data_IF_804972772442
#
_entry.id   IF_804972772442
#
_cell.length_a   1.000
_cell.length_b   1.000
_cell.length_c   1.000
_cell.angle_alpha   90.00
_cell.angle_beta   90.00
_cell.angle_gamma   90.00
#
_symmetry.space_group_name_H-M   'P 1'
#
loop_
_entity.id
_entity.type
_entity.pdbx_description
1 polymer ?
#
# COMPACT_ATOMS: atom_id res chain seq x y z
N UNK A 1 -28.16 9.63 -15.23
CA UNK A 1 -27.13 10.38 -15.29
C UNK A 1 -27.75 11.60 -14.81
N UNK A 2 -26.71 12.15 -14.64
CA UNK A 2 -26.65 13.99 -14.35
C UNK A 2 -25.67 15.18 -15.40
N UNK A 3 -26.12 15.96 -16.21
CA UNK A 3 -25.48 16.60 -17.25
C UNK A 3 -25.53 17.61 -16.48
N UNK A 4 -25.08 18.03 -14.89
CA UNK A 4 -25.13 19.22 -14.67
C UNK A 4 -23.28 18.91 -13.57
N UNK A 5 -23.03 19.97 -13.44
CA UNK A 5 -21.97 20.25 -11.86
C UNK A 5 -22.43 19.58 -11.16
N UNK A 6 -21.18 18.27 -11.39
CA UNK A 6 -21.04 17.54 -9.61
C UNK A 6 -20.91 17.46 -8.90
N UNK A 7 -20.11 19.45 -8.44
CA UNK A 7 -19.48 19.51 -7.04
C UNK A 7 -20.81 20.49 -6.56
N UNK A 8 -22.25 20.89 -7.27
CA UNK A 8 -23.16 21.27 -7.03
C UNK A 8 -24.24 20.12 -6.40
N UNK A 9 -23.81 19.65 -7.67
CA UNK A 9 -25.13 18.37 -7.20
C UNK A 9 -25.74 17.69 -5.79
N UNK A 10 -26.90 17.35 -5.67
CA UNK A 10 -27.08 16.69 -4.07
C UNK A 10 -27.86 15.63 -4.63
N UNK A 11 -27.49 14.18 -4.26
CA UNK A 11 -28.56 13.03 -4.80
C UNK A 11 -29.74 12.81 -3.68
N UNK A 12 -30.80 12.47 -4.36
CA UNK A 12 -32.05 12.28 -3.31
C UNK A 12 -31.70 11.05 -2.30
N UNK A 13 -30.59 10.38 -2.95
CA UNK A 13 -30.56 9.64 -1.38
C UNK A 13 -28.97 8.98 -1.81
N UNK A 14 -28.02 8.99 -0.69
CA UNK A 14 -26.89 8.26 -0.70
C UNK A 14 -26.50 7.64 -1.73
N UNK A 15 -25.01 7.28 -2.00
CA UNK A 15 -24.60 6.11 -2.57
C UNK A 15 -24.52 5.33 -1.80
N UNK A 16 -24.58 4.09 -2.20
CA UNK A 16 -23.74 2.80 -1.92
C UNK A 16 -22.26 2.80 -1.86
N UNK A 17 -21.80 2.59 -3.23
CA UNK A 17 -21.03 2.85 -3.83
C UNK A 17 -20.56 3.93 -4.79
N UNK A 18 -19.44 4.52 -4.96
CA UNK A 18 -18.82 5.65 -5.83
C UNK A 18 -17.53 5.47 -6.05
N UNK A 19 -17.52 5.33 -7.38
CA UNK A 19 -16.17 4.68 -8.73
C UNK A 19 -15.69 6.30 -9.19
N UNK A 20 -14.90 7.00 -8.94
CA UNK A 20 -14.32 8.02 -9.62
C UNK A 20 -12.89 8.14 -10.35
N UNK A 21 -13.06 9.02 -11.46
CA UNK A 21 -11.42 9.17 -12.26
C UNK A 21 -11.83 10.71 -12.21
N UNK A 22 -11.99 11.65 -11.44
CA UNK A 22 -12.06 12.96 -11.50
C UNK A 22 -10.94 13.81 -12.34
N UNK A 23 -11.58 14.80 -13.27
CA UNK A 23 -10.65 15.98 -13.78
C UNK A 23 -9.51 16.25 -12.55
N UNK A 24 -8.03 15.96 -13.07
CA UNK A 24 -6.93 16.67 -11.87
C UNK A 24 -6.58 18.31 -12.47
N UNK A 25 -7.11 18.97 -13.29
CA UNK A 25 -6.36 20.14 -13.22
C UNK A 25 -7.04 21.22 -12.34
N UNK A 26 -6.12 21.79 -11.98
CA UNK A 26 -6.18 23.20 -11.46
C UNK A 26 -7.35 22.30 -9.85
N UNK A 27 -6.59 21.09 -9.45
CA UNK A 27 -6.99 20.14 -8.18
C UNK A 27 -8.89 19.92 -7.68
N UNK A 28 -9.29 19.86 -9.27
CA UNK A 28 -10.31 19.19 -9.30
C UNK A 28 -10.52 17.83 -8.45
N UNK A 29 -9.49 17.32 -8.60
CA UNK A 29 -9.92 16.00 -7.70
C UNK A 29 -10.13 15.76 -6.79
N UNK A 30 -9.04 17.02 -6.06
CA UNK A 30 -9.20 17.12 -4.35
C UNK A 30 -11.09 17.29 -4.08
N UNK A 31 -11.41 18.60 -5.12
CA UNK A 31 -12.86 19.14 -4.92
C UNK A 31 -14.37 17.89 -4.82
N UNK A 32 -13.49 16.85 -5.62
CA UNK A 32 -14.61 16.19 -6.17
C UNK A 32 -14.65 15.00 -5.29
N UNK A 33 -13.49 14.38 -4.67
CA UNK A 33 -13.46 13.38 -4.09
C UNK A 33 -14.37 13.90 -2.69
N UNK A 34 -13.83 15.51 -2.10
CA UNK A 34 -14.25 15.87 -0.87
C UNK A 34 -15.40 15.75 -1.11
N UNK A 35 -16.58 16.23 -2.19
CA UNK A 35 -17.99 16.27 -2.44
C UNK A 35 -18.45 14.62 -2.47
N UNK A 36 -17.97 13.80 -3.02
CA UNK A 36 -18.50 12.86 -3.23
C UNK A 36 -18.65 11.62 -1.59
N UNK A 37 -17.03 11.89 -0.60
CA UNK A 37 -17.70 11.69 0.21
C UNK A 37 -18.61 11.89 1.30
N UNK A 38 -19.42 13.31 1.10
CA UNK A 38 -20.55 13.96 1.32
C UNK A 38 -22.05 13.06 1.10
N UNK A 39 -21.71 12.40 0.16
CA UNK A 39 -22.47 11.42 -0.89
C UNK A 39 -22.79 10.68 -0.47
N UNK A 40 -21.81 9.71 0.13
CA UNK A 40 -21.59 8.26 0.09
C UNK A 40 -22.22 7.72 1.54
N UNK A 41 -23.54 6.96 1.25
CA UNK A 41 -24.07 6.35 2.12
C UNK A 41 -23.51 6.23 3.59
N UNK A 42 -24.05 5.69 4.59
CA UNK A 42 -23.10 4.75 5.72
C UNK A 42 -23.16 3.73 5.59
N UNK A 43 -21.63 2.63 6.09
CA UNK A 43 -21.57 1.76 5.01
C UNK A 43 -21.27 1.56 3.68
N UNK A 44 -21.56 3.30 2.83
CA UNK A 44 -20.91 2.90 1.50
C UNK A 44 -19.38 2.78 1.07
N UNK A 45 -19.28 2.63 -0.29
CA UNK A 45 -17.54 2.45 -0.51
C UNK A 45 -17.32 3.44 -1.52
N UNK A 46 -15.90 4.27 -1.15
CA UNK A 46 -15.74 5.32 -2.15
C UNK A 46 -14.26 4.72 -3.26
N UNK A 47 -13.82 4.35 -4.03
CA UNK A 47 -12.92 4.58 -4.93
C UNK A 47 -12.56 5.74 -5.81
N UNK A 48 -11.98 6.40 -5.82
CA UNK A 48 -11.45 7.68 -6.72
C UNK A 48 -9.86 7.33 -7.25
N UNK A 49 -9.49 7.88 -8.16
CA UNK A 49 -8.73 8.33 -8.68
C UNK A 49 -7.67 9.88 -8.47
N UNK A 50 -7.09 9.95 -8.06
CA UNK A 50 -6.34 11.48 -7.87
C UNK A 50 -5.30 11.84 -8.62
N UNK A 51 -4.28 12.88 -8.80
CA UNK A 51 -2.82 13.47 -8.75
C UNK A 51 -2.31 12.72 -7.88
N UNK A 52 -1.15 12.75 -8.01
CA UNK A 52 0.14 12.35 -6.93
C UNK A 52 0.41 13.37 -5.89
N UNK A 53 -0.07 14.43 -5.98
CA UNK A 53 0.11 15.80 -5.45
C UNK A 53 -1.11 15.75 -4.42
N UNK A 54 -2.11 14.81 -4.09
CA UNK A 54 -2.88 14.55 -3.28
C UNK A 54 -1.86 13.96 -1.77
N UNK A 55 -1.10 13.41 -2.33
CA UNK A 55 -0.05 12.93 -1.26
C UNK A 55 1.16 13.40 -0.15
N UNK A 56 1.28 14.92 -1.14
CA UNK A 56 2.39 15.86 -0.77
C UNK A 56 2.59 17.29 -0.45
N UNK A 57 1.39 17.57 -1.43
CA UNK A 57 0.86 19.12 -1.26
C UNK A 57 0.66 19.96 0.18
N UNK A 58 1.21 21.06 0.05
CA UNK A 58 0.74 21.69 1.62
C UNK A 58 -0.24 22.63 1.66
N UNK A 59 -1.38 22.64 0.65
CA UNK A 59 -2.22 23.68 -0.05
C UNK A 59 -3.31 23.27 1.44
N UNK A 60 -3.97 23.99 1.88
CA UNK A 60 -4.84 23.84 2.51
C UNK A 60 -6.15 22.98 2.29
N UNK A 61 -6.30 22.83 0.96
CA UNK A 61 -7.59 22.03 0.89
C UNK A 61 -6.80 20.85 0.68
N UNK A 62 -5.77 20.07 0.29
CA UNK A 62 -5.20 19.10 -0.24
C UNK A 62 -5.20 18.49 1.33
N UNK A 63 -4.64 19.20 2.27
CA UNK A 63 -4.25 19.00 3.42
C UNK A 63 -6.09 19.02 4.34
N UNK A 64 -6.54 19.49 3.97
CA UNK A 64 -7.92 19.40 4.51
C UNK A 64 -8.63 17.59 4.06
N UNK A 65 -8.45 17.55 2.96
CA UNK A 65 -9.26 15.83 2.28
C UNK A 65 -8.46 15.22 3.13
N UNK A 66 -7.10 15.09 3.30
CA UNK A 66 -5.68 14.21 3.49
C UNK A 66 -6.22 14.11 5.23
N UNK A 67 -7.06 15.16 6.12
CA UNK A 67 -6.79 14.87 7.63
C UNK A 67 -8.42 14.05 6.74
N UNK A 68 -9.09 14.48 6.56
CA UNK A 68 -10.55 13.77 6.39
C UNK A 68 -10.58 12.53 5.92
N UNK A 69 -9.60 12.17 5.16
CA UNK A 69 -9.21 10.72 4.78
C UNK A 69 -9.00 10.19 5.70
N UNK A 70 -7.86 10.59 6.66
CA UNK A 70 -7.27 9.55 7.78
C UNK A 70 -8.40 9.41 9.12
N UNK A 71 -9.66 10.48 8.89
CA UNK A 71 -10.66 10.71 9.76
C UNK A 71 -11.44 9.57 9.79
N UNK A 72 -11.62 9.24 8.56
CA UNK A 72 -12.73 8.40 7.79
C UNK A 72 -11.77 7.04 7.18
N UNK A 73 -10.69 6.57 7.96
CA UNK A 73 -9.99 5.30 7.97
C UNK A 73 -9.76 4.73 6.46
N UNK A 74 -9.72 6.15 5.37
CA UNK A 74 -9.45 6.11 4.38
C UNK A 74 -7.97 5.55 3.51
N UNK A 75 -7.36 4.89 2.20
CA UNK A 75 -6.28 4.88 2.38
C UNK A 75 -6.12 5.77 0.68
N UNK A 76 -4.62 6.08 1.04
CA UNK A 76 -4.11 6.54 -0.66
C UNK A 76 -2.86 5.98 -1.18
N UNK A 77 -3.41 4.91 -2.17
CA UNK A 77 -2.11 4.34 -2.62
C UNK A 77 -1.37 4.92 -4.15
N UNK A 78 -0.10 4.68 -4.25
CA UNK A 78 0.19 4.68 -5.56
C UNK A 78 0.21 4.35 -6.93
N UNK A 79 -0.60 4.68 -7.83
CA UNK A 79 -0.55 3.74 -8.94
C UNK A 79 0.75 3.96 -10.08
N UNK A 80 0.97 2.53 -10.66
CA UNK A 80 2.25 2.38 -11.29
C UNK A 80 2.38 3.82 -12.13
N UNK A 81 3.21 3.99 -12.64
CA UNK A 81 3.62 4.96 -13.54
C UNK A 81 3.13 4.64 -14.94
N UNK A 82 2.72 5.71 -15.56
CA UNK A 82 1.96 5.66 -16.89
C UNK A 82 0.99 5.02 -17.14
N UNK A 83 -0.19 4.75 -15.73
CA UNK A 83 -1.54 3.93 -15.65
C UNK A 83 -2.52 4.34 -16.19
N UNK A 84 -2.22 6.25 -16.87
CA UNK A 84 -3.18 7.07 -17.94
C UNK A 84 -2.99 7.48 -18.95
N UNK A 85 -1.45 6.88 -18.93
CA UNK A 85 -0.72 7.45 -20.62
C UNK A 85 -1.95 7.08 -21.72
N UNK A 86 -2.38 6.14 -21.96
CA UNK A 86 -3.59 6.04 -22.82
C UNK A 86 -4.69 7.08 -22.57
N UNK A 87 -4.99 7.57 -21.64
CA UNK A 87 -5.88 8.67 -21.42
C UNK A 87 -5.31 9.88 -21.79
N UNK A 88 -3.89 10.10 -22.59
CA UNK A 88 -3.39 11.48 -22.58
C UNK A 88 -2.76 12.30 -21.15
N UNK A 89 -2.80 12.08 -19.87
CA UNK A 89 -1.95 12.51 -19.44
C UNK A 89 -0.65 11.80 -18.65
N UNK A 90 0.47 12.28 -18.42
CA UNK A 90 1.57 11.64 -17.50
C UNK A 90 1.71 11.91 -16.49
N UNK A 91 0.64 12.35 -15.81
CA UNK A 91 0.37 12.62 -14.44
C UNK A 91 0.50 11.25 -13.47
N UNK A 92 1.48 11.19 -12.46
CA UNK A 92 1.31 10.28 -11.09
C UNK A 92 0.25 10.42 -10.77
N UNK A 93 -0.65 8.64 -10.67
CA UNK A 93 -1.56 8.93 -9.94
C UNK A 93 -1.59 8.18 -8.96
N UNK A 94 -2.76 8.43 -8.04
CA UNK A 94 -2.91 7.37 -6.57
C UNK A 94 -4.21 6.59 -6.34
N UNK A 95 -5.05 5.67 -5.92
CA UNK A 95 -6.04 5.49 -5.88
C UNK A 95 -6.44 5.63 -4.24
N UNK A 96 -7.19 6.32 -4.13
CA UNK A 96 -8.22 6.65 -2.72
C UNK A 96 -9.29 6.01 -2.62
N UNK A 97 -9.26 5.21 -1.41
CA UNK A 97 -10.19 4.21 -1.18
C UNK A 97 -11.19 4.48 0.47
N UNK A 98 -11.76 4.91 0.30
CA UNK A 98 -12.75 5.04 1.50
C UNK A 98 -14.00 3.97 2.07
N UNK A 99 -13.85 3.52 3.15
CA UNK A 99 -15.44 2.54 3.38
C UNK A 99 -15.44 3.29 4.60
N UNK A 100 -16.84 4.01 4.43
CA UNK A 100 -17.98 4.66 5.34
C UNK A 100 -18.45 3.94 6.50
N UNK A 101 -18.26 4.04 7.69
CA UNK A 101 -18.73 3.27 8.74
C UNK A 101 -20.00 3.26 8.46
N UNK A 102 -20.98 2.04 8.82
CA UNK A 102 -22.41 2.29 8.77
C UNK A 102 -23.06 3.18 9.47
N UNK A 103 -24.44 3.29 9.69
CA UNK A 103 -25.28 4.22 10.59
C UNK A 103 -25.40 3.46 12.39
N UNK A 104 -25.38 4.03 13.12
CA UNK A 104 -25.69 3.59 13.90
C UNK A 104 -27.30 3.69 14.14
N UNK A 105 -27.87 2.11 14.53
CA UNK A 105 -29.36 1.72 14.20
C UNK A 105 -29.64 2.97 15.66
N UNK A 106 -30.56 3.56 15.35
CA UNK A 106 -31.46 4.86 16.98
C UNK A 106 -32.41 4.17 16.66
N UNK A 107 -32.93 3.06 17.34
CA UNK A 107 -34.36 3.08 17.95
C UNK A 107 -35.44 3.83 17.63
N UNK A 108 -36.59 3.94 16.91
CA UNK A 108 -36.95 5.34 16.94
C UNK A 108 -38.02 4.95 18.60
N UNK A 109 -37.82 6.58 19.08
CA UNK A 109 -38.53 7.37 20.12
C UNK A 109 -40.04 7.27 19.51
N UNK A 110 -41.20 6.82 20.02
CA UNK A 110 -42.64 7.06 19.60
C UNK A 110 -42.76 8.92 19.36
N UNK A 111 -43.85 9.27 18.48
CA UNK A 111 -44.71 10.20 17.82
C UNK A 111 -45.24 10.82 18.49
N UNK A 112 -45.12 12.05 18.83
CA UNK A 112 -46.07 13.11 19.26
C UNK A 112 -46.23 14.51 19.00
N UNK A 113 -46.94 15.26 18.25
CA UNK A 113 -47.34 16.05 17.16
C UNK A 113 -46.31 17.71 18.13
N UNK A 114 -46.30 18.75 17.15
CA UNK A 114 -45.50 20.09 16.90
C UNK A 114 -46.31 20.93 17.32
N UNK A 115 -45.61 22.06 17.71
CA UNK A 115 -45.74 23.33 16.86
C UNK A 115 -44.00 24.44 16.89
N UNK A 116 -44.05 24.23 15.83
CA UNK A 116 -43.56 25.53 15.39
C UNK A 116 -43.05 26.36 15.91
N UNK A 117 -41.71 27.32 15.48
CA UNK A 117 -41.17 28.54 15.98
C UNK A 117 -40.24 29.19 17.20
N UNK A 118 -38.81 28.70 17.33
CA UNK A 118 -37.58 29.48 17.76
C UNK A 118 -36.56 29.55 16.85
N UNK A 119 -36.35 30.31 16.48
CA UNK A 119 -34.65 30.80 15.31
C UNK A 119 -33.58 30.93 16.89
N UNK A 120 -32.99 29.52 16.51
CA UNK A 120 -31.64 29.58 17.82
C UNK A 120 -30.21 28.83 17.01
N UNK A 121 -29.59 29.87 16.77
CA UNK A 121 -28.15 29.67 16.71
C UNK A 121 -27.30 28.27 16.56
N UNK A 122 -26.41 28.74 15.49
CA UNK A 122 -25.50 27.13 14.70
C UNK A 122 -24.90 26.52 16.03
N UNK A 123 -24.45 25.89 15.59
CA UNK A 123 -23.60 25.48 16.62
C UNK A 123 -22.39 25.21 17.06
N UNK A 124 -22.08 26.08 18.27
CA UNK A 124 -20.61 26.18 18.67
C UNK A 124 -19.62 24.48 18.48
N UNK A 125 -18.73 24.54 18.41
CA UNK A 125 -17.74 23.58 18.07
C UNK A 125 -17.46 23.10 19.67
N UNK A 126 -17.68 21.89 19.61
CA UNK A 126 -18.35 20.75 20.92
C UNK A 126 -16.83 20.92 20.98
N UNK A 127 -15.94 20.84 21.89
CA UNK A 127 -14.13 20.19 21.91
C UNK A 127 -14.58 18.84 22.45
N UNK A 128 -14.18 18.07 21.68
CA UNK A 128 -14.29 16.46 21.83
C UNK A 128 -13.62 15.98 23.31
N UNK A 129 -14.11 15.18 23.80
CA UNK A 129 -13.53 14.72 24.84
C UNK A 129 -12.39 14.24 24.58
N UNK A 130 -11.32 14.49 25.49
CA UNK A 130 -9.85 13.67 25.50
C UNK A 130 -9.95 12.26 25.72
N UNK A 131 -9.14 10.98 24.71
CA UNK A 131 -9.31 10.13 25.01
C UNK A 131 -8.97 9.37 26.19
N UNK A 132 -9.26 8.28 27.04
CA UNK A 132 -8.51 7.73 28.02
C UNK A 132 -7.40 7.33 28.24
N UNK A 133 -6.51 6.68 29.36
CA UNK A 133 -5.42 6.43 29.04
C UNK A 133 -5.10 5.20 28.48
N UNK A 134 -5.78 4.53 28.91
CA UNK A 134 -5.15 2.94 27.46
C UNK A 134 -5.36 3.75 26.29
N UNK A 135 -5.82 4.23 26.00
CA UNK A 135 -6.14 5.12 24.36
C UNK A 135 -4.97 5.89 24.13
N UNK A 136 -5.30 6.30 24.89
CA UNK A 136 -3.57 7.38 24.86
C UNK A 136 -2.36 6.59 24.43
N UNK A 137 -2.37 5.84 25.48
CA UNK A 137 -1.32 4.94 25.31
C UNK A 137 -0.79 4.38 23.89
N UNK A 138 -2.05 3.46 23.71
CA UNK A 138 -2.51 2.63 22.39
C UNK A 138 -1.88 3.58 20.92
N UNK A 139 -2.76 5.00 21.05
CA UNK A 139 -2.93 5.57 19.73
C UNK A 139 -1.58 6.11 19.62
N UNK A 140 -0.61 6.04 20.56
CA UNK A 140 0.97 7.19 20.94
C UNK A 140 2.20 6.19 20.46
N UNK A 141 1.77 4.80 20.56
CA UNK A 141 2.57 3.40 20.09
C UNK A 141 1.97 3.60 18.30
N UNK A 142 1.18 3.72 18.31
CA UNK A 142 0.67 3.64 16.48
C UNK A 142 0.94 4.96 15.96
N UNK A 143 0.82 6.14 16.28
CA UNK A 143 1.44 6.94 15.76
C UNK A 143 3.34 7.22 15.66
N UNK A 144 3.65 6.75 16.64
CA UNK A 144 4.94 6.39 16.44
C UNK A 144 5.39 5.45 15.25
N UNK A 145 4.62 4.15 15.29
CA UNK A 145 4.54 2.96 14.43
C UNK A 145 4.71 3.36 13.19
N UNK A 146 3.07 4.23 12.33
CA UNK A 146 2.73 4.87 11.27
C UNK A 146 4.02 6.30 11.16
N UNK A 147 4.41 6.90 12.05
CA UNK A 147 5.74 8.25 11.55
C UNK A 147 6.93 7.01 11.17
N UNK A 148 7.36 5.82 11.72
CA UNK A 148 8.35 5.31 11.10
C UNK A 148 8.12 4.89 9.85
N UNK A 149 6.90 3.59 9.71
CA UNK A 149 6.41 3.14 8.27
C UNK A 149 6.54 4.34 7.17
N UNK A 150 5.87 6.07 7.15
CA UNK A 150 5.84 6.62 6.65
C UNK A 150 7.26 7.41 6.30
N UNK A 151 7.98 7.49 7.34
CA UNK A 151 9.47 7.90 7.07
C UNK A 151 9.96 6.17 6.02
N UNK A 152 9.65 5.20 6.30
CA UNK A 152 10.44 4.30 5.48
C UNK A 152 10.03 4.46 4.20
N UNK A 153 8.16 4.60 3.82
CA UNK A 153 8.03 4.96 2.85
C UNK A 153 8.60 6.08 2.07
N UNK A 154 8.72 7.38 2.49
CA UNK A 154 9.17 8.33 2.21
C UNK A 154 10.77 8.18 1.95
N UNK A 155 11.56 7.38 2.58
CA UNK A 155 12.68 6.99 2.67
C UNK A 155 12.57 5.19 1.76
N UNK A 156 12.07 4.86 0.65
CA UNK A 156 12.39 4.34 -0.24
C UNK A 156 13.39 4.90 -1.24
N UNK A 157 14.37 6.23 -0.53
CA UNK A 157 15.20 6.52 -0.92
C UNK A 157 16.79 6.39 -0.12
N UNK A 158 17.00 5.82 -1.80
CA UNK A 158 18.84 5.64 -1.57
C UNK A 158 19.25 6.15 -0.48
N UNK A 159 19.82 5.88 0.67
CA UNK A 159 20.47 6.68 1.65
C UNK A 159 22.73 6.72 1.25
N UNK A 160 22.68 7.99 1.29
CA UNK A 160 24.12 8.19 0.75
C UNK A 160 25.23 7.55 2.14
N UNK A 161 26.15 6.55 1.69
CA UNK A 161 27.10 6.31 2.28
C UNK A 161 28.10 7.00 2.59
N UNK A 162 28.69 7.87 3.68
CA UNK A 162 29.63 8.77 3.72
C UNK A 162 31.09 8.69 3.16
N UNK A 163 31.48 9.23 2.70
CA UNK A 163 32.94 9.44 2.19
C UNK A 163 32.63 8.64 0.83
N UNK A 164 31.72 7.53 0.16
CA UNK A 164 31.55 7.10 -0.82
C UNK A 164 30.82 7.76 -1.95
N UNK A 165 30.83 7.09 -3.64
CA UNK A 165 29.79 7.46 -4.35
C UNK A 165 28.59 6.27 -3.91
N UNK A 166 28.78 5.69 -3.36
CA UNK A 166 27.22 4.16 -3.02
C UNK A 166 26.05 4.80 -2.14
N UNK A 167 25.35 4.20 -2.39
CA UNK A 167 23.89 4.27 -1.85
C UNK A 167 23.36 3.23 -1.48
N UNK A 168 22.59 3.14 0.05
CA UNK A 168 22.30 2.02 0.41
C UNK A 168 21.03 2.15 0.38
N UNK A 169 19.94 1.18 0.10
CA UNK A 169 18.44 0.72 0.68
C UNK A 169 18.52 -0.33 1.70
N UNK A 170 17.58 0.17 2.58
CA UNK A 170 17.23 -1.27 3.58
C UNK A 170 15.66 -0.73 3.85
N UNK A 171 15.10 -2.28 3.87
CA UNK A 171 13.67 -2.24 3.95
C UNK A 171 13.88 -3.61 4.87
N UNK A 172 13.21 -3.48 6.37
CA UNK A 172 13.69 -4.04 7.26
C UNK A 172 14.28 -4.70 7.20
N UNK A 173 14.87 -6.33 7.16
CA UNK A 173 16.06 -6.88 7.51
C UNK A 173 16.81 -7.16 6.25
N UNK A 174 16.62 -6.66 5.19
CA UNK A 174 16.82 -6.63 3.88
C UNK A 174 17.68 -5.42 3.22
N UNK A 175 18.83 -5.66 3.04
CA UNK A 175 19.72 -4.07 2.27
C UNK A 175 20.03 -4.46 0.86
N UNK A 176 20.18 -3.66 -0.25
CA UNK A 176 20.54 -3.54 -0.81
C UNK A 176 21.39 -2.23 -1.42
N UNK A 177 22.75 -2.70 -2.12
CA UNK A 177 23.53 -0.94 -2.10
C UNK A 177 24.09 -0.83 -3.48
N UNK A 178 24.18 0.19 -4.17
CA UNK A 178 23.99 0.96 -5.23
C UNK A 178 25.32 1.56 -5.15
N UNK A 179 26.95 1.61 -6.09
CA UNK A 179 27.79 2.30 -6.01
C UNK A 179 27.86 2.71 -7.24
N UNK A 180 28.47 4.02 -7.78
CA UNK A 180 28.71 4.43 -8.98
C UNK A 180 30.54 4.68 -8.90
N UNK A 181 31.14 4.62 -7.99
CA UNK A 181 32.48 4.38 -8.30
C UNK A 181 33.33 2.67 -7.83
N UNK A 182 34.69 3.03 -8.20
CA UNK A 182 35.35 1.61 -8.33
C UNK A 182 35.44 1.74 -6.67
N UNK A 183 35.24 0.56 -5.63
CA UNK A 183 35.30 -0.04 -4.16
C UNK A 183 36.95 -0.33 -4.35
N UNK A 184 37.51 -0.03 -3.51
CA UNK A 184 38.41 -0.76 -3.15
C UNK A 184 38.80 -1.61 -1.48
N UNK A 185 37.45 -1.16 -1.20
CA UNK A 185 37.04 -1.84 0.02
C UNK A 185 35.45 -1.81 0.04
N UNK A 186 34.82 -3.19 0.79
CA UNK A 186 33.50 -3.15 1.04
C UNK A 186 32.72 -2.23 1.40
N UNK A 187 32.08 -1.94 0.90
CA UNK A 187 31.03 -0.65 0.77
C UNK A 187 29.39 -0.84 0.87
N UNK A 188 28.88 -0.74 1.98
CA UNK A 188 27.63 -1.36 2.59
C UNK A 188 27.21 -3.14 2.05
N UNK A 189 26.64 -3.42 1.24
CA UNK A 189 25.92 -4.90 0.59
C UNK A 189 27.25 -5.32 -0.69
N UNK A 190 28.34 -4.08 -1.12
CA UNK A 190 28.79 -4.32 -2.65
C UNK A 190 30.51 -4.65 -1.65
N UNK A 191 31.08 -5.55 -2.47
CA UNK A 191 32.04 -6.45 -2.14
C UNK A 191 33.03 -4.98 -3.07
N UNK A 192 34.55 -5.68 -2.49
CA UNK A 192 35.99 -4.71 -3.98
C UNK A 192 34.91 -5.13 -5.14
N UNK A 193 35.67 -3.93 -5.75
CA UNK A 193 35.37 -4.01 -7.41
C UNK A 193 36.05 -3.19 -7.78
N UNK A 194 37.50 -3.49 -7.69
CA UNK A 194 38.90 -3.14 -7.94
C UNK A 194 38.78 -3.44 -9.47
N UNK A 195 37.98 -4.22 -10.46
CA UNK A 195 38.14 -4.66 -11.58
C UNK A 195 37.59 -3.56 -12.92
N UNK A 196 36.07 -3.38 -12.49
CA UNK A 196 35.24 -2.93 -13.22
C UNK A 196 34.18 -1.84 -13.49
N UNK A 197 34.49 -0.83 -12.75
CA UNK A 197 33.96 0.61 -12.91
C UNK A 197 35.00 1.71 -14.43
N UNK A 198 36.12 1.08 -14.91
CA UNK A 198 36.76 1.89 -15.97
C UNK A 198 36.31 1.54 -17.13
N UNK A 199 35.85 2.10 -17.82
CA UNK A 199 34.87 1.88 -19.04
C UNK A 199 33.54 3.00 -19.53
N UNK A 200 33.62 3.32 -20.35
CA UNK A 200 32.70 4.32 -20.92
C UNK A 200 30.68 3.69 -20.89
N UNK A 201 30.60 2.76 -20.38
CA UNK A 201 29.56 2.26 -20.69
C UNK A 201 28.34 1.75 -19.46
N UNK A 202 29.84 1.07 -18.32
CA UNK A 202 28.96 0.67 -17.10
C UNK A 202 29.12 1.36 -15.66
N UNK A 203 28.66 2.29 -15.23
CA UNK A 203 29.37 3.09 -14.50
C UNK A 203 28.43 2.96 -13.13
N UNK A 204 27.57 1.84 -13.00
CA UNK A 204 26.45 1.45 -11.58
C UNK A 204 26.97 0.06 -11.38
N UNK A 205 26.99 -0.04 -10.16
CA UNK A 205 27.13 -1.52 -9.85
C UNK A 205 26.26 -1.64 -8.64
N UNK A 206 25.02 -2.44 -8.88
CA UNK A 206 24.03 -2.64 -7.53
C UNK A 206 24.49 -4.25 -7.04
N UNK A 207 24.41 -4.35 -5.79
CA UNK A 207 24.79 -5.65 -4.77
C UNK A 207 23.64 -5.49 -3.84
N UNK A 208 23.72 -7.06 -2.85
CA UNK A 208 22.88 -7.68 -2.41
C UNK A 208 23.73 -8.89 -1.28
N UNK A 209 23.62 -9.03 -0.46
CA UNK A 209 24.60 -10.29 0.47
C UNK A 209 23.83 -11.52 -0.22
N UNK A 210 24.58 -12.57 -0.33
CA UNK A 210 24.08 -13.44 -1.38
C UNK A 210 23.61 -13.45 -2.93
N UNK A 211 23.50 -12.17 -3.68
CA UNK A 211 23.55 -12.17 -5.16
C UNK A 211 24.83 -11.70 -5.42
N UNK A 212 25.59 -11.62 -6.71
CA UNK A 212 26.41 -11.25 -7.15
C UNK A 212 26.00 -10.39 -8.25
N UNK A 213 27.52 -9.08 -8.19
CA UNK A 213 27.58 -7.96 -8.58
C UNK A 213 26.49 -7.64 -9.70
N UNK A 214 25.72 -6.79 -10.38
CA UNK A 214 25.11 -6.52 -11.14
C UNK A 214 25.57 -4.95 -11.88
N UNK A 215 25.69 -4.74 -13.00
CA UNK A 215 26.91 -3.45 -13.60
C UNK A 215 25.26 -3.22 -14.35
N UNK A 216 24.82 -1.51 -14.40
CA UNK A 216 24.44 -0.36 -15.14
C UNK A 216 25.11 0.48 -15.30
N UNK A 217 24.50 1.31 -16.75
CA UNK A 217 24.86 2.19 -17.37
C UNK A 217 24.15 3.30 -16.35
N UNK A 218 25.13 4.35 -16.12
CA UNK A 218 25.44 5.60 -15.85
C UNK A 218 23.92 6.52 -16.35
N UNK A 219 23.54 6.37 -16.92
CA UNK A 219 22.83 7.46 -17.85
C UNK A 219 21.25 7.12 -17.40
N UNK A 220 19.90 7.49 -17.54
CA UNK A 220 18.82 7.27 -16.75
C UNK A 220 18.24 6.23 -16.99
N UNK A 221 18.29 5.70 -18.78
CA UNK A 221 17.72 4.26 -18.95
C UNK A 221 18.44 3.32 -17.44
N UNK A 222 19.88 3.07 -17.51
CA UNK A 222 20.29 2.59 -17.11
C UNK A 222 20.23 2.55 -15.01
N UNK A 223 20.07 3.72 -14.57
CA UNK A 223 19.57 4.25 -13.27
C UNK A 223 18.04 3.63 -13.43
N UNK A 224 17.27 3.75 -14.03
CA UNK A 224 15.87 3.25 -14.14
C UNK A 224 15.48 2.00 -13.97
N UNK A 225 16.82 0.98 -14.50
CA UNK A 225 16.82 -0.37 -14.73
C UNK A 225 17.94 -0.89 -13.14
N UNK A 226 18.50 -0.03 -12.84
CA UNK A 226 19.00 -0.28 -11.49
C UNK A 226 18.33 -0.73 -10.47
N UNK A 227 17.68 0.88 -10.62
CA UNK A 227 16.33 0.84 -9.34
C UNK A 227 15.32 -0.03 -9.31
N UNK A 228 14.87 -0.63 -10.90
CA UNK A 228 13.78 -1.63 -10.60
C UNK A 228 14.22 -3.18 -10.33
N UNK A 229 15.71 -3.46 -10.47
CA UNK A 229 16.69 -4.53 -9.78
C UNK A 229 16.80 -4.54 -8.59
N UNK A 230 16.93 -3.80 -7.99
CA UNK A 230 16.93 -3.09 -6.78
C UNK A 230 15.42 -3.48 -5.63
N UNK A 231 14.50 -3.05 -6.28
CA UNK A 231 13.56 -3.51 -6.44
C UNK A 231 13.03 -5.15 -6.08
N UNK A 232 13.55 -5.87 -6.95
CA UNK A 232 13.07 -7.09 -7.36
C UNK A 232 14.12 -7.92 -6.15
N UNK A 233 15.71 -7.81 -6.09
CA UNK A 233 16.50 -8.07 -4.92
C UNK A 233 16.19 -8.14 -3.63
N UNK A 234 15.03 -6.49 -3.36
CA UNK A 234 14.34 -7.02 -2.13
C UNK A 234 13.40 -7.93 -1.78
N UNK A 235 12.55 -8.22 -2.88
CA UNK A 235 11.50 -9.04 -3.25
C UNK A 235 12.23 -10.34 -2.72
N UNK A 236 13.45 -10.66 -3.57
CA UNK A 236 14.03 -12.13 -3.42
C UNK A 236 14.66 -12.33 -2.27
N UNK A 237 15.08 -10.97 -1.63
CA UNK A 237 16.37 -10.80 0.06
C UNK A 237 15.27 -11.22 0.81
N UNK A 238 13.94 -10.64 0.66
CA UNK A 238 12.97 -11.52 1.69
C UNK A 238 12.72 -12.40 1.72
N UNK A 239 12.40 -13.47 0.86
CA UNK A 239 12.56 -14.59 0.36
C UNK A 239 13.49 -15.56 1.34
N UNK A 240 14.79 -15.00 0.79
CA UNK A 240 16.18 -16.12 1.46
C UNK A 240 16.18 -15.45 2.92
N UNK A 241 15.62 -14.48 3.42
CA UNK A 241 15.77 -14.16 4.72
C UNK A 241 14.37 -14.76 5.52
N UNK A 242 13.14 -14.88 4.97
CA UNK A 242 12.47 -15.79 5.50
C UNK A 242 12.40 -17.05 6.23
N UNK A 243 13.34 -17.69 5.52
CA UNK A 243 13.69 -18.79 5.96
C UNK A 243 14.48 -18.51 7.61
N UNK A 244 14.77 -17.61 7.88
CA UNK A 244 16.08 -17.09 9.23
C UNK A 244 15.05 -16.46 10.02
N UNK A 245 13.36 -16.30 9.33
CA UNK A 245 12.75 -15.21 10.43
C UNK A 245 12.09 -16.16 11.69
N UNK A 246 12.69 -15.93 12.91
CA UNK A 246 11.89 -16.41 14.06
C UNK A 246 10.34 -15.81 14.08
N UNK A 247 9.48 -16.85 14.31
CA UNK A 247 8.33 -16.31 14.50
C UNK A 247 8.13 -15.73 16.10
N UNK A 248 7.59 -14.38 16.13
CA UNK A 248 7.60 -14.02 17.41
C UNK A 248 6.30 -14.73 17.96
N UNK A 249 7.00 -14.79 19.40
CA UNK A 249 6.05 -15.62 20.57
C UNK A 249 4.45 -15.03 20.31
N UNK A 250 3.45 -16.34 19.88
CA UNK A 250 2.29 -16.24 19.99
C UNK A 250 1.61 -16.38 21.66
N UNK A 251 0.19 -15.09 22.20
CA UNK A 251 0.01 -14.21 21.21
C UNK A 251 0.63 -12.67 21.22
N UNK A 252 0.73 -12.32 19.87
CA UNK A 252 1.47 -10.93 19.69
C UNK A 252 0.73 -9.91 20.80
N UNK A 253 1.18 -9.03 21.42
CA UNK A 253 0.67 -8.02 22.30
C UNK A 253 -0.19 -6.71 21.14
N UNK A 254 -0.94 -6.05 21.37
CA UNK A 254 -1.90 -5.59 20.64
C UNK A 254 -0.99 -4.44 20.64
N UNK A 255 -1.15 -3.83 21.21
CA UNK A 255 0.40 -2.85 21.36
C UNK A 255 2.10 -2.63 20.98
N UNK A 256 1.77 -3.86 20.74
CA UNK A 256 3.37 -4.33 19.52
C UNK A 256 3.40 -4.24 18.52
N UNK A 257 3.39 -3.19 17.85
CA UNK A 257 2.87 -2.90 16.16
C UNK A 257 4.23 -3.72 15.60
N UNK A 258 5.45 -3.78 16.15
CA UNK A 258 6.77 -3.92 15.33
C UNK A 258 6.64 -5.84 15.56
N UNK A 259 6.09 -6.10 16.28
CA UNK A 259 5.81 -7.86 16.64
C UNK A 259 5.10 -8.36 15.66
N UNK A 260 3.88 -7.29 15.92
CA UNK A 260 2.86 -7.34 14.94
C UNK A 260 2.82 -7.58 13.29
N UNK A 261 4.20 -6.65 12.96
CA UNK A 261 4.79 -6.38 11.71
C UNK A 261 5.52 -7.61 11.22
N UNK A 262 6.14 -8.26 12.43
CA UNK A 262 7.50 -9.14 11.93
C UNK A 262 6.33 -10.91 12.33
N UNK A 263 5.04 -10.65 12.46
CA UNK A 263 3.97 -11.72 12.79
C UNK A 263 3.26 -11.50 10.75
N UNK A 264 3.25 -10.64 10.38
CA UNK A 264 2.76 -10.50 8.91
C UNK A 264 3.67 -10.96 7.96
N UNK A 265 5.51 -10.51 8.73
CA UNK A 265 6.50 -10.90 7.63
C UNK A 265 6.80 -12.63 7.69
N UNK A 266 6.75 -13.34 8.78
CA UNK A 266 6.11 -14.32 8.76
C UNK A 266 5.07 -15.38 7.91
N UNK A 267 3.88 -15.10 7.75
CA UNK A 267 2.69 -15.34 7.46
C UNK A 267 2.84 -14.61 5.66
N UNK A 268 3.67 -13.84 5.38
CA UNK A 268 3.62 -13.41 4.19
C UNK A 268 4.91 -12.31 4.01
N UNK A 269 6.23 -12.79 3.49
CA UNK A 269 6.82 -12.43 3.64
C UNK A 269 7.73 -11.28 2.93
N UNK A 270 6.63 -11.31 1.36
CA UNK A 270 6.67 -10.26 0.18
C UNK A 270 5.45 -9.40 0.94
N UNK A 271 4.63 -9.33 1.76
CA UNK A 271 4.02 -8.25 2.13
C UNK A 271 2.65 -8.37 0.56
N UNK A 272 2.71 -8.95 0.13
CA UNK A 272 1.99 -9.12 -1.34
C UNK A 272 0.80 -10.55 -1.09
N UNK A 273 -0.02 -10.56 -1.52
CA UNK A 273 -0.91 -11.59 -1.64
C UNK A 273 -1.76 -11.49 -2.97
N UNK A 274 -2.33 -12.38 -3.71
CA UNK A 274 -2.70 -12.46 -4.41
C UNK A 274 -4.75 -13.41 -4.75
N UNK A 275 -5.67 -12.95 -5.29
CA UNK A 275 -6.82 -13.78 -5.04
C UNK A 275 -6.87 -14.48 -6.10
N UNK A 276 -7.60 -15.81 -6.13
CA UNK A 276 -7.54 -16.94 -7.03
C UNK A 276 -8.22 -16.43 -8.22
N UNK A 277 -9.36 -15.58 -8.33
CA UNK A 277 -10.03 -15.00 -9.29
C UNK A 277 -9.45 -13.52 -10.24
N UNK A 278 -8.45 -13.28 -9.35
CA UNK A 278 -7.79 -12.28 -10.60
C UNK A 278 -5.75 -12.67 -10.14
N UNK A 279 -5.40 -13.61 -11.16
CA UNK A 279 -4.19 -14.43 -10.84
C UNK A 279 -3.06 -13.58 -10.84
N UNK A 280 -3.30 -12.60 -11.39
CA UNK A 280 -2.28 -11.71 -12.36
C UNK A 280 -1.92 -10.32 -11.18
N UNK A 281 -2.73 -10.16 -10.48
CA UNK A 281 -2.97 -8.79 -9.58
C UNK A 281 -2.38 -9.34 -8.02
N UNK A 282 -1.31 -8.24 -7.90
CA UNK A 282 -1.07 -8.22 -6.36
C UNK A 282 -1.43 -7.24 -5.32
N UNK A 283 -2.14 -7.69 -4.39
CA UNK A 283 -2.45 -6.66 -3.51
C UNK A 283 -1.54 -6.80 -1.93
N UNK A 284 -1.86 -5.49 -1.86
CA UNK A 284 -0.66 -5.43 -0.62
C UNK A 284 -1.25 -6.00 0.79
N UNK A 285 -0.72 -6.09 1.92
CA UNK A 285 -0.95 -6.55 2.26
C UNK A 285 -0.23 -5.74 4.45
N UNK A 286 -1.44 -4.94 4.19
CA UNK A 286 -0.78 -3.48 5.40
C UNK A 286 -1.71 -3.74 6.53
N UNK A 287 -0.23 -3.45 7.85
CA UNK A 287 -1.00 -3.57 8.92
C UNK A 287 -1.76 -2.28 8.77
N UNK A 288 -3.12 -2.15 10.19
CA UNK A 288 -4.05 -0.75 10.29
C UNK A 288 -4.54 -0.55 11.27
N UNK A 289 -4.81 0.30 12.31
CA UNK A 289 -5.02 0.59 13.46
C UNK A 289 -5.98 -0.76 13.95
N UNK A 290 -5.45 -0.69 14.83
CA UNK A 290 -6.45 -1.99 15.52
C UNK A 290 -8.26 -1.16 15.84
N UNK A 291 -9.46 -2.54 16.11
CA UNK A 291 -10.50 -1.75 16.32
C UNK A 291 -10.37 -2.35 18.03
N UNK A 292 -11.88 -1.66 18.14
CA UNK A 292 -12.11 -2.16 19.38
C UNK A 292 -13.12 -2.48 19.16
N UNK A 293 -13.73 -3.69 19.63
CA UNK A 293 -15.38 -5.08 18.81
C UNK A 293 -15.90 -4.80 20.45
N UNK A 294 -17.11 -3.68 20.62
CA UNK A 294 -17.81 -4.10 21.80
C UNK A 294 -18.82 -5.63 21.57
N UNK A 295 -19.70 -5.77 22.72
CA UNK A 295 -20.10 -6.93 22.74
C UNK A 295 -21.00 -7.28 21.76
N UNK A 296 -22.06 -6.06 21.50
CA UNK A 296 -23.06 -5.40 20.53
C UNK A 296 -22.66 -5.85 18.93
N UNK A 297 -21.04 -6.29 18.72
CA UNK A 297 -20.56 -6.50 17.32
C UNK A 297 -20.12 -5.17 17.03
N UNK A 298 -20.37 -3.86 17.05
CA UNK A 298 -19.92 -2.65 16.88
C UNK A 298 -18.13 -2.95 16.81
N UNK A 299 -17.92 -2.32 15.66
CA UNK A 299 -16.30 -2.12 15.74
C UNK A 299 -15.67 -0.78 15.12
N UNK A 300 -14.73 -0.92 15.55
CA UNK A 300 -14.44 1.15 15.90
C UNK A 300 -12.93 1.35 15.88
N UNK A 301 -12.32 1.75 14.85
CA UNK A 301 -10.86 1.94 14.82
C UNK A 301 -10.47 3.42 16.50
N UNK A 302 -9.18 2.08 16.94
CA UNK A 302 -8.73 3.07 18.09
C UNK A 302 -8.41 4.69 17.68
N UNK A 303 -8.25 5.45 16.47
CA UNK A 303 -8.32 6.57 15.72
C UNK A 303 -9.05 6.84 15.99
N UNK A 304 -10.86 6.62 16.37
CA UNK A 304 -12.24 6.97 16.80
C UNK A 304 -12.46 6.85 18.16
N UNK A 305 -11.86 6.29 19.02
CA UNK A 305 -12.40 5.96 19.82
C UNK A 305 -11.86 7.17 21.45
N UNK A 306 -12.76 7.16 22.26
CA UNK A 306 -12.25 8.39 23.07
C UNK A 306 -12.40 8.05 24.74
N UNK A 307 -13.39 7.09 25.09
CA UNK A 307 -14.12 6.87 25.87
C UNK A 307 -13.28 5.40 27.11
N UNK A 308 -13.32 5.60 28.25
CA UNK A 308 -12.54 4.04 28.56
C UNK A 308 -13.31 3.12 27.55
N UNK A 309 -12.56 1.76 27.71
CA UNK A 309 -12.52 0.60 27.36
C UNK A 309 -13.21 -0.13 27.61
N UNK A 310 -14.70 -0.79 27.34
CA UNK A 310 -15.58 -1.78 28.40
C UNK A 310 -15.02 -2.86 28.51
N UNK A 311 -14.94 -3.42 29.68
CA UNK A 311 -14.34 -4.30 30.01
C UNK A 311 -14.54 -5.35 29.57
N UNK A 312 -15.98 -6.03 28.50
CA UNK A 312 -16.51 -6.84 27.55
C UNK A 312 -15.82 -6.68 25.88
N UNK A 313 -15.37 -5.24 25.90
CA UNK A 313 -14.82 -5.45 24.65
C UNK A 313 -13.68 -6.06 24.29
N UNK A 314 -13.20 -6.24 23.00
CA UNK A 314 -11.65 -7.10 22.41
C UNK A 314 -11.40 -5.78 21.45
N UNK A 315 -10.15 -5.86 21.71
CA UNK A 315 -9.19 -4.96 20.98
C UNK A 315 -8.87 -5.83 19.99
N UNK A 316 -8.51 -6.05 18.84
CA UNK A 316 -8.58 -6.72 17.59
C UNK A 316 -7.16 -5.75 16.64
N UNK A 317 -6.07 -6.88 16.41
CA UNK A 317 -5.75 -6.54 15.51
C UNK A 317 -6.35 -6.59 13.98
N UNK A 318 -5.76 -5.31 13.03
CA UNK A 318 -6.52 -5.71 11.70
C UNK A 318 -5.36 -5.32 10.66
N UNK A 319 -5.72 -6.17 9.57
CA UNK A 319 -5.48 -6.03 8.46
C UNK A 319 -5.73 -5.46 6.97
N UNK A 320 -5.39 -5.21 5.97
CA UNK A 320 -5.42 -5.13 4.46
C UNK A 320 -5.19 -5.95 3.72
N UNK A 321 -6.12 -6.21 3.11
CA UNK A 321 -5.48 -7.50 2.06
C UNK A 321 -6.85 -7.82 1.24
N UNK A 322 -6.86 -6.62 0.41
CA UNK A 322 -8.29 -6.53 -1.00
C UNK A 322 -9.15 -5.76 -0.29
N UNK A 323 -9.27 -5.82 1.49
CA UNK A 323 -10.15 -5.49 2.64
C UNK A 323 -9.85 -5.29 3.41
N UNK A 324 -10.38 -4.69 4.58
CA UNK A 324 -10.08 -4.85 5.90
C UNK A 324 -10.74 -5.73 6.54
N UNK A 325 -9.81 -7.27 7.43
CA UNK A 325 -10.20 -7.87 8.33
C UNK A 325 -9.73 -8.13 9.35
N UNK A 326 -9.88 -8.21 10.89
CA UNK A 326 -9.13 -9.12 11.61
C UNK A 326 -8.20 -9.93 11.16
N UNK A 327 -6.91 -9.95 12.17
CA UNK A 327 -6.31 -10.94 11.78
C UNK A 327 -6.09 -12.30 12.04
N UNK A 328 -7.18 -12.91 12.60
CA UNK A 328 -7.88 -14.30 12.38
C UNK A 328 -8.60 -14.67 11.71
N UNK A 329 -9.43 -13.58 11.03
CA UNK A 329 -9.95 -14.07 9.85
C UNK A 329 -8.76 -13.74 8.28
N UNK A 330 -8.10 -12.97 8.39
CA UNK A 330 -6.55 -12.91 7.37
C UNK A 330 -6.20 -14.10 7.89
N UNK A 331 -5.62 -14.72 8.42
CA UNK A 331 -4.92 -16.08 8.64
C UNK A 331 -5.51 -17.03 8.03
N UNK A 332 -7.13 -16.87 8.51
CA UNK A 332 -7.81 -18.38 7.95
C UNK A 332 -8.34 -18.39 6.37
N UNK A 333 -7.74 -17.19 5.60
CA UNK A 333 -8.32 -16.69 4.67
C UNK A 333 -6.33 -17.56 3.57
N UNK A 334 -5.60 -17.63 4.52
CA UNK A 334 -4.36 -17.38 3.81
C UNK A 334 -4.21 -18.90 3.03
N UNK A 335 -3.91 -18.95 2.08
CA UNK A 335 -3.70 -20.39 1.11
C UNK A 335 -4.99 -20.78 0.52
N UNK A 336 -6.22 -20.00 0.38
CA UNK A 336 -7.92 -20.92 0.17
C UNK A 336 -8.28 -19.13 -0.65
N UNK A 337 -8.30 -18.01 -0.08
CA UNK A 337 -9.12 -16.66 -0.81
C UNK A 337 -8.06 -15.86 -0.75
N UNK A 338 -7.07 -15.43 -0.28
CA UNK A 338 -5.68 -15.42 0.11
C UNK A 338 -4.65 -15.85 -0.54
N UNK A 339 -3.59 -15.89 -1.63
CA UNK A 339 -2.72 -16.44 -1.96
C UNK A 339 -1.20 -15.79 -1.50
N UNK A 340 -0.94 -16.09 -0.46
CA UNK A 340 0.49 -15.40 0.02
C UNK A 340 1.62 -15.48 -1.21
N UNK A 341 2.09 -14.33 -1.96
CA UNK A 341 2.87 -14.00 -3.27
C UNK A 341 4.32 -14.32 -2.42
N UNK A 342 5.05 -15.50 -3.22
CA UNK A 342 6.27 -16.33 -2.47
C UNK A 342 7.24 -16.14 -3.58
N UNK A 343 6.76 -15.34 -5.15
CA UNK A 343 7.94 -15.13 -6.22
C UNK A 343 9.44 -14.46 -6.16
N UNK A 344 9.91 -14.26 -7.32
CA UNK A 344 10.56 -13.73 -7.12
C UNK A 344 10.90 -12.14 -7.63
N UNK A 345 9.50 -11.68 -8.04
CA UNK A 345 9.75 -10.52 -8.52
C UNK A 345 9.13 -9.21 -8.10
N UNK A 346 9.51 -7.74 -8.19
CA UNK A 346 8.62 -6.92 -8.09
C UNK A 346 7.34 -6.92 -8.31
N UNK A 347 6.56 -5.79 -7.63
CA UNK A 347 4.80 -5.45 -8.43
C UNK A 347 5.26 -4.86 -9.82
N UNK A 348 6.05 -3.83 -9.78
CA UNK A 348 6.63 -2.97 -10.66
C UNK A 348 7.21 -3.80 -12.17
N UNK A 349 8.14 -4.68 -11.60
CA UNK A 349 8.69 -5.70 -12.57
C UNK A 349 7.67 -6.81 -13.09
N UNK A 350 6.71 -7.35 -12.26
CA UNK A 350 5.63 -8.11 -12.88
C UNK A 350 4.86 -7.20 -14.22
N UNK A 351 4.32 -6.04 -13.52
CA UNK A 351 3.45 -5.18 -13.96
C UNK A 351 3.71 -4.90 -16.12
N UNK A 352 5.16 -4.82 -16.00
CA UNK A 352 5.99 -5.30 -17.53
C UNK A 352 5.97 -6.24 -17.99
N UNK A 353 6.56 -7.37 -17.00
CA UNK A 353 6.02 -8.39 -17.59
C UNK A 353 4.94 -8.70 -18.47
N UNK A 354 3.66 -8.79 -17.75
CA UNK A 354 2.38 -8.91 -17.67
C UNK A 354 1.70 -7.85 -18.77
N UNK A 355 2.60 -6.61 -19.18
CA UNK A 355 1.68 -5.74 -19.83
C UNK A 355 2.47 -5.64 -21.69
N UNK A 356 3.43 -6.47 -21.55
CA UNK A 356 3.96 -7.59 -23.05
C UNK A 356 2.93 -8.74 -23.36
N UNK A 357 1.56 -8.51 -22.77
CA UNK A 357 0.87 -9.83 -22.69
C UNK A 357 -0.54 -9.45 -22.94
N UNK A 358 -1.20 -9.58 -24.24
CA UNK A 358 -2.26 -9.09 -24.33
C UNK A 358 -3.48 -9.77 -23.57
N UNK A 359 -4.29 -8.54 -23.33
CA UNK A 359 -5.56 -9.12 -22.18
C UNK A 359 -5.85 -10.37 -22.50
N UNK A 360 -6.63 -10.83 -23.44
CA UNK A 360 -7.43 -11.77 -24.01
C UNK A 360 -6.34 -13.34 -23.69
N UNK A 361 -4.88 -13.36 -23.93
CA UNK A 361 -3.84 -14.08 -23.65
C UNK A 361 -3.75 -14.25 -22.60
N UNK A 362 -3.44 -13.14 -21.41
CA UNK A 362 -3.86 -13.25 -19.63
C UNK A 362 -4.96 -13.93 -18.88
N UNK A 363 -6.34 -13.77 -20.07
CA UNK A 363 -7.30 -14.29 -19.72
C UNK A 363 -7.25 -15.73 -19.68
N UNK A 364 -6.60 -16.76 -20.75
CA UNK A 364 -6.63 -17.80 -21.12
C UNK A 364 -5.20 -18.48 -20.01
N UNK A 365 -4.51 -17.85 -20.13
CA UNK A 365 -3.30 -18.27 -19.00
C UNK A 365 -3.98 -18.52 -17.46
N UNK A 366 -4.82 -17.39 -17.07
CA UNK A 366 -5.58 -17.37 -16.11
C UNK A 366 -6.26 -18.92 -15.85
N UNK A 367 -7.30 -19.07 -17.01
CA UNK A 367 -8.10 -20.01 -17.14
C UNK A 367 -6.93 -21.50 -17.46
N UNK A 368 -5.78 -21.41 -17.65
CA UNK A 368 -5.38 -22.75 -17.62
C UNK A 368 -4.21 -22.95 -16.05
N UNK A 369 -4.54 -21.93 -15.14
CA UNK A 369 -3.97 -21.73 -13.97
C UNK A 369 -2.63 -21.31 -13.70
N UNK A 370 -2.07 -20.38 -14.58
CA UNK A 370 -1.01 -19.70 -14.38
C UNK A 370 -1.85 -18.24 -13.37
N UNK A 371 -0.51 -18.47 -12.91
CA UNK A 371 -0.22 -17.13 -11.44
C UNK A 371 0.86 -16.09 -11.29
N UNK A 372 0.59 -15.40 -10.76
CA UNK A 372 1.91 -14.34 -9.98
C UNK A 372 3.07 -15.35 -9.96
N UNK A 373 3.02 -16.43 -9.61
CA UNK A 373 4.20 -17.29 -9.22
C UNK A 373 4.56 -18.34 -10.31
N UNK A 374 4.13 -17.60 -11.68
CA UNK A 374 4.91 -18.73 -12.48
C UNK A 374 5.60 -17.08 -13.96
N UNK A 375 5.75 -16.00 -12.87
CA UNK A 375 6.59 -15.27 -13.18
C UNK A 375 8.08 -15.44 -12.87
N UNK A 376 9.03 -15.75 -13.43
CA UNK A 376 9.99 -16.72 -13.09
C UNK A 376 11.41 -15.32 -13.05
N UNK A 377 12.43 -15.58 -12.49
CA UNK A 377 13.79 -14.47 -13.10
C UNK A 377 14.56 -15.92 -13.16
N UNK A 378 16.07 -15.33 -13.93
CA UNK A 378 16.84 -15.72 -14.44
C UNK A 378 17.72 -14.96 -14.89
N UNK A 379 19.44 -15.31 -14.79
CA UNK A 379 20.48 -14.38 -14.91
C UNK A 379 21.18 -15.27 -16.91
N UNK A 380 21.22 -14.14 -18.07
CA UNK A 380 22.24 -14.22 -18.44
C UNK A 380 23.18 -13.34 -18.65
N UNK A 381 24.54 -14.01 -19.00
CA UNK A 381 25.64 -13.50 -18.65
C UNK A 381 25.47 -12.74 -16.81
N UNK A 382 25.57 -11.23 -16.94
CA UNK A 382 25.57 -10.06 -15.76
C UNK A 382 24.02 -9.83 -15.66
N UNK A 383 23.19 -9.90 -16.09
CA UNK A 383 22.00 -9.01 -16.37
C UNK A 383 20.41 -10.46 -16.15
N UNK A 384 19.74 -9.55 -14.90
CA UNK A 384 18.96 -10.04 -14.59
C UNK A 384 17.49 -10.34 -15.73
N UNK A 385 16.76 -11.23 -15.63
CA UNK A 385 15.65 -11.53 -16.78
C UNK A 385 14.56 -12.02 -16.14
N UNK A 386 13.02 -11.58 -16.40
CA UNK A 386 12.02 -11.69 -16.06
C UNK A 386 10.77 -12.35 -17.21
N UNK A 387 10.28 -13.42 -16.83
CA UNK A 387 9.49 -14.16 -18.19
C UNK A 387 8.44 -14.63 -17.39
N UNK A 388 7.18 -14.64 -17.89
CA UNK A 388 5.99 -15.48 -17.89
C UNK A 388 6.27 -17.09 -18.10
N UNK A 389 6.35 -17.78 -17.25
CA UNK A 389 6.65 -19.43 -17.53
C UNK A 389 5.16 -20.05 -18.26
N UNK A 390 5.10 -20.34 -18.90
CA UNK A 390 4.10 -21.51 -19.13
C UNK A 390 4.58 -22.90 -19.65
N UNK A 391 4.05 -23.06 -18.02
CA UNK A 391 4.94 -25.02 -18.02
C UNK A 391 3.93 -25.62 -19.06
N UNK A 392 3.51 -25.48 -19.71
CA UNK A 392 2.17 -26.27 -20.64
C UNK A 392 2.59 -26.13 -22.34
N UNK A 393 2.79 -25.31 -22.18
CA UNK A 393 3.27 -24.87 -23.62
C UNK A 393 5.17 -24.63 -24.12
N UNK A 394 6.06 -24.66 -22.62
CA UNK A 394 7.19 -24.79 -23.14
C UNK A 394 7.87 -23.30 -23.54
N UNK A 395 7.11 -22.67 -23.76
CA UNK A 395 7.51 -21.10 -24.21
C UNK A 395 7.13 -20.34 -22.85
N UNK A 396 8.44 -19.64 -22.82
CA UNK A 396 8.23 -18.50 -22.05
C UNK A 396 7.76 -17.41 -22.74
N UNK A 397 7.10 -16.53 -22.28
CA UNK A 397 6.51 -15.36 -22.55
C UNK A 397 7.28 -13.77 -21.61
N UNK A 398 7.73 -13.02 -22.20
CA UNK A 398 8.29 -11.38 -21.50
C UNK A 398 9.39 -11.04 -22.78
N UNK A 399 9.46 -9.51 -22.25
CA UNK A 399 10.38 -8.76 -22.60
C UNK A 399 11.64 -8.92 -23.25
#
# INVERSE_FOLDING_TARGET
MIARDFCAHVPERPYDRIVMNPPFERQQDVEHIERALGMLAPGGRLVAIASAGLQHRSDNKTERLRKKLLELDGSIRKLPAGSFKASGTAVETVLVIVDKAPAKKVMPAHEQPVPSSAKTRSPGSSKRPAPSRDIQHLLSKWRRHEAQRQQVDKERYWNAIPKTACWIRKEGSVSVTLCAALLDEPTGDCPPTQAMLKGNSSQLVLCQAGEGPEYFRGHTPGITAAKAEADNRIVRGRMRRFAELDAPTRPVAIDDFEAQEQLLDTLVPTRRVYLPRMPFQLLDVVLLPPQIVTPDGASVSILRWRGAIPKDAKIVMQVSASSRMDFDTFEAKLGSTLIPYRGHVAPSTAAHVLKEIPAPRRAELAARGLTMHDIQFGRIGRRSLYWLHDHEAGSPTGP
#
